data_IF_235784045423
#
_entry.id   IF_235784045423
#
_cell.length_a   1.000
_cell.length_b   1.000
_cell.length_c   1.000
_cell.angle_alpha   90.00
_cell.angle_beta   90.00
_cell.angle_gamma   90.00
#
_symmetry.space_group_name_H-M   'P 1'
#
loop_
_entity.id
_entity.type
_entity.pdbx_description
1 polymer ?
#
# COMPACT_ATOMS: atom_id res chain seq x y z
N UNK A 1 -36.51 -62.72 63.78
CA UNK A 1 -35.76 -61.90 64.04
C UNK A 1 -34.88 -62.26 63.61
N UNK A 2 -33.82 -61.44 62.37
CA UNK A 2 -32.35 -60.97 61.67
C UNK A 2 -33.06 -60.26 60.24
N UNK A 3 -32.98 -59.19 60.91
CA UNK A 3 -32.14 -58.36 60.54
C UNK A 3 -31.64 -57.69 59.10
N UNK A 4 -32.49 -56.99 57.83
CA UNK A 4 -31.96 -56.62 56.40
C UNK A 4 -30.84 -55.42 56.63
N UNK A 5 -29.41 -55.67 56.24
CA UNK A 5 -28.68 -54.54 55.62
C UNK A 5 -28.66 -53.77 54.65
N UNK A 6 -28.93 -52.60 54.47
CA UNK A 6 -28.17 -51.83 53.64
C UNK A 6 -27.33 -51.94 52.88
N UNK A 7 -27.26 -52.14 51.60
CA UNK A 7 -26.12 -51.77 50.73
C UNK A 7 -26.03 -50.45 50.07
N UNK A 8 -25.37 -49.03 50.91
CA UNK A 8 -24.81 -48.39 50.20
C UNK A 8 -24.07 -48.67 49.41
N UNK A 9 -24.83 -48.49 48.02
CA UNK A 9 -24.29 -47.68 46.71
C UNK A 9 -23.76 -46.23 46.56
N UNK A 10 -22.53 -46.07 46.90
CA UNK A 10 -21.65 -44.95 46.49
C UNK A 10 -21.74 -44.71 45.33
N UNK A 11 -22.22 -43.91 44.69
CA UNK A 11 -22.11 -43.14 43.40
C UNK A 11 -20.96 -42.41 43.65
N UNK A 12 -20.02 -42.85 42.93
CA UNK A 12 -19.03 -41.78 42.35
C UNK A 12 -19.07 -41.17 41.20
N UNK A 13 -19.96 -40.33 41.62
CA UNK A 13 -19.89 -39.10 40.35
C UNK A 13 -18.88 -38.49 39.92
N UNK A 14 -18.52 -38.53 38.98
CA UNK A 14 -16.94 -38.52 38.52
C UNK A 14 -17.17 -36.68 38.04
N UNK A 15 -15.71 -36.05 38.85
CA UNK A 15 -15.52 -34.76 39.02
C UNK A 15 -15.07 -34.27 37.60
N UNK A 16 -15.87 -34.01 36.62
CA UNK A 16 -15.55 -33.02 35.84
C UNK A 16 -14.68 -31.71 36.18
N UNK A 17 -13.52 -31.84 36.39
CA UNK A 17 -12.50 -30.86 36.55
C UNK A 17 -12.97 -29.75 35.42
N UNK A 18 -13.28 -28.70 35.29
CA UNK A 18 -12.97 -27.98 33.80
C UNK A 18 -11.60 -27.96 33.45
N UNK A 19 -10.61 -28.59 32.60
CA UNK A 19 -9.71 -28.55 31.87
C UNK A 19 -9.63 -26.94 31.59
N UNK A 20 -8.92 -25.71 32.07
CA UNK A 20 -8.41 -25.00 31.03
C UNK A 20 -8.03 -24.82 29.80
N UNK A 21 -9.12 -24.43 28.96
CA UNK A 21 -9.00 -24.38 27.75
C UNK A 21 -8.23 -23.61 27.34
N UNK A 22 -6.55 -23.78 27.20
CA UNK A 22 -5.60 -23.20 26.91
C UNK A 22 -5.90 -22.23 25.75
N UNK A 23 -6.10 -20.93 25.67
CA UNK A 23 -6.53 -19.89 24.53
C UNK A 23 -5.68 -20.11 23.88
N UNK A 24 -5.65 -21.18 22.86
CA UNK A 24 -5.20 -21.49 21.06
C UNK A 24 -4.14 -19.87 20.90
N UNK A 25 -2.93 -20.06 21.23
CA UNK A 25 -1.89 -18.88 20.63
C UNK A 25 -2.39 -18.35 19.24
N UNK A 26 -2.93 -17.12 19.32
CA UNK A 26 -3.12 -16.68 17.59
C UNK A 26 -1.16 -16.57 16.74
N UNK A 27 -1.33 -16.25 16.26
CA UNK A 27 -2.13 -17.59 14.91
C UNK A 27 -1.88 -19.02 15.57
N UNK A 28 -2.98 -19.96 15.19
CA UNK A 28 -3.52 -20.89 15.28
C UNK A 28 -3.34 -21.64 14.15
N UNK A 29 -3.78 -20.89 12.71
CA UNK A 29 -3.98 -21.20 11.50
C UNK A 29 -3.16 -20.26 10.42
N UNK A 30 -2.91 -20.78 9.29
CA UNK A 30 -2.60 -19.90 8.23
C UNK A 30 -3.37 -18.38 7.99
N UNK A 31 -2.82 -17.25 8.04
CA UNK A 31 -3.35 -16.29 7.77
C UNK A 31 -3.17 -15.76 6.23
N UNK A 32 -4.07 -14.92 5.87
CA UNK A 32 -4.21 -14.38 4.37
C UNK A 32 -3.94 -13.05 4.53
N UNK A 33 -3.35 -12.95 3.76
CA UNK A 33 -2.51 -11.15 3.57
C UNK A 33 -3.08 -10.61 2.25
N UNK A 34 -4.62 -9.84 2.52
CA UNK A 34 -4.79 -9.40 0.90
C UNK A 34 -4.23 -8.05 0.64
N UNK A 35 -3.42 -8.20 -0.60
CA UNK A 35 -2.69 -7.47 -1.54
C UNK A 35 -3.45 -6.70 -2.36
N UNK A 36 -4.62 -5.62 -2.68
CA UNK A 36 -5.77 -5.20 -3.62
C UNK A 36 -4.91 -4.41 -4.70
N UNK A 37 -3.59 -4.82 -5.53
CA UNK A 37 -2.83 -4.32 -6.21
C UNK A 37 -1.84 -5.55 -7.06
N UNK A 38 -1.65 -5.45 -8.52
CA UNK A 38 -1.39 -6.73 -9.39
C UNK A 38 0.00 -6.72 -8.87
N UNK A 39 0.67 -7.56 -9.13
CA UNK A 39 1.68 -8.42 -8.65
C UNK A 39 3.15 -7.48 -9.02
N UNK A 40 3.93 -7.40 -8.80
CA UNK A 40 5.80 -7.19 -9.19
C UNK A 40 5.32 -5.33 -8.92
N UNK A 41 4.34 -4.75 -7.99
CA UNK A 41 4.52 -3.46 -8.04
C UNK A 41 5.13 -3.17 -6.10
N UNK A 42 5.54 -2.13 -5.79
CA UNK A 42 5.76 -1.98 -4.68
C UNK A 42 4.48 -2.82 -3.78
N UNK A 43 3.62 -2.49 -3.54
CA UNK A 43 2.51 -2.96 -2.47
C UNK A 43 2.62 -4.32 -2.54
N UNK A 44 3.15 -5.17 -3.53
CA UNK A 44 3.25 -6.40 -3.57
C UNK A 44 4.35 -7.04 -3.05
N UNK A 45 5.88 -5.87 -3.64
CA UNK A 45 6.94 -6.37 -2.76
C UNK A 45 6.87 -6.22 -0.94
N UNK A 46 6.10 -5.34 -0.59
CA UNK A 46 6.30 -4.94 0.91
C UNK A 46 5.56 -6.31 1.59
N UNK A 47 4.41 -6.55 0.84
CA UNK A 47 3.25 -7.76 1.42
C UNK A 47 3.67 -8.66 1.32
N UNK A 48 4.60 -9.50 0.34
CA UNK A 48 5.62 -10.41 0.50
C UNK A 48 6.54 -10.27 1.30
N UNK A 49 7.28 -9.26 1.51
CA UNK A 49 8.58 -9.51 2.70
C UNK A 49 7.88 -9.57 4.08
N UNK A 50 6.52 -8.59 4.38
CA UNK A 50 5.91 -8.68 5.40
C UNK A 50 5.12 -10.07 5.86
N UNK A 51 5.07 -10.62 4.79
CA UNK A 51 4.03 -12.16 5.29
C UNK A 51 5.30 -13.18 5.43
N UNK A 52 6.13 -13.07 4.80
CA UNK A 52 7.34 -13.94 4.22
C UNK A 52 8.22 -13.84 6.40
N UNK A 53 8.14 -12.63 6.80
CA UNK A 53 9.19 -12.25 8.40
C UNK A 53 8.32 -12.92 9.12
N UNK A 54 6.57 -12.65 8.65
CA UNK A 54 5.51 -13.15 9.59
C UNK A 54 5.17 -14.32 10.20
N UNK A 55 5.74 -15.13 8.67
CA UNK A 55 5.59 -16.82 8.88
C UNK A 55 7.03 -17.25 9.43
N UNK A 56 8.23 -16.49 9.00
CA UNK A 56 8.94 -17.07 9.84
C UNK A 56 9.03 -17.06 11.77
N UNK A 57 8.29 -15.93 12.02
CA UNK A 57 8.42 -15.38 13.69
C UNK A 57 6.96 -16.22 13.77
N UNK A 58 5.88 -16.62 13.59
CA UNK A 58 4.83 -17.00 14.14
C UNK A 58 4.83 -18.47 13.95
N UNK A 59 5.76 -19.10 13.33
CA UNK A 59 5.74 -20.90 12.53
C UNK A 59 4.42 -20.96 11.95
N UNK A 60 3.71 -20.00 11.52
CA UNK A 60 2.43 -20.15 10.92
C UNK A 60 2.32 -19.53 9.41
N UNK A 61 1.72 -20.12 8.39
CA UNK A 61 2.00 -19.33 7.09
C UNK A 61 1.32 -18.05 7.18
N UNK A 62 1.36 -17.17 6.35
CA UNK A 62 0.78 -15.73 6.26
C UNK A 62 0.87 -15.75 4.62
N UNK A 63 -0.09 -15.76 4.13
CA UNK A 63 -0.04 -16.07 2.61
C UNK A 63 -0.59 -14.70 1.78
N UNK A 64 0.11 -14.42 1.08
CA UNK A 64 0.00 -12.99 -0.02
C UNK A 64 -0.82 -13.23 -0.95
N UNK A 65 -2.10 -12.46 -0.78
CA UNK A 65 -3.38 -12.56 -2.07
C UNK A 65 -3.48 -11.49 -2.67
N UNK A 66 -2.59 -11.72 -4.41
CA UNK A 66 -3.18 -10.22 -5.12
C UNK A 66 -4.55 -10.27 -5.42
N UNK A 67 -5.58 -9.41 -5.16
CA UNK A 67 -6.84 -9.21 -5.51
C UNK A 67 -6.86 -7.72 -6.18
N UNK A 68 -6.43 -7.31 -7.64
CA UNK A 68 -6.16 -5.96 -8.17
C UNK A 68 -7.62 -5.88 -8.77
N UNK A 69 -8.11 -4.92 -9.33
CA UNK A 69 -9.40 -3.93 -10.22
C UNK A 69 -9.64 -3.19 -9.15
N UNK A 70 -10.62 -2.65 -9.77
CA UNK A 70 -11.30 -0.76 -9.27
C UNK A 70 -10.54 -0.32 -8.51
N UNK A 71 -9.45 0.46 -8.75
CA UNK A 71 -8.35 0.93 -7.93
C UNK A 71 -8.03 0.22 -6.46
N UNK A 72 -8.54 -1.48 -6.31
CA UNK A 72 -8.25 -2.25 -5.13
C UNK A 72 -9.50 -2.30 -4.33
N UNK A 73 -10.77 -1.64 -4.79
CA UNK A 73 -12.02 -1.57 -4.47
C UNK A 73 -12.17 -2.92 -4.14
N UNK A 74 -11.86 -3.81 -5.02
CA UNK A 74 -12.41 -5.64 -5.31
C UNK A 74 -12.05 -6.17 -4.09
N UNK A 75 -10.30 -6.08 -3.83
CA UNK A 75 -9.34 -6.81 -3.16
C UNK A 75 -9.98 -5.95 -1.55
N UNK A 76 -10.23 -4.95 -1.08
CA UNK A 76 -10.55 -4.37 0.26
C UNK A 76 -11.82 -4.91 0.33
N UNK A 77 -13.15 -4.70 -0.29
CA UNK A 77 -14.24 -5.32 0.09
C UNK A 77 -14.57 -6.59 0.17
N UNK A 78 -13.54 -7.42 -0.45
CA UNK A 78 -13.59 -8.92 -0.04
C UNK A 78 -12.68 -8.87 1.35
N UNK A 79 -12.03 -8.09 2.32
CA UNK A 79 -11.22 -8.26 2.96
C UNK A 79 -11.98 -7.72 4.23
N UNK A 80 -12.73 -6.50 3.76
CA UNK A 80 -13.84 -5.99 4.65
C UNK A 80 -14.81 -6.95 5.61
N UNK A 81 -15.38 -7.92 4.21
CA UNK A 81 -15.75 -8.86 4.68
C UNK A 81 -15.89 -10.62 5.37
N UNK A 82 -14.23 -10.32 5.57
CA UNK A 82 -13.65 -11.68 6.36
C UNK A 82 -14.47 -11.34 7.79
N UNK A 83 -14.09 -12.64 8.68
CA UNK A 83 -14.46 -12.77 10.12
C UNK A 83 -13.16 -11.32 10.44
N UNK A 84 -14.30 -10.82 11.46
CA UNK A 84 -12.64 -10.16 12.46
C UNK A 84 -12.24 -11.38 13.76
N UNK A 85 -11.44 -12.54 13.14
CA UNK A 85 -10.84 -13.04 13.61
C UNK A 85 -9.07 -13.16 13.68
N UNK A 86 -8.78 -11.93 12.69
CA UNK A 86 -7.27 -11.81 12.53
C UNK A 86 -6.74 -12.63 11.67
N UNK A 87 -7.51 -13.34 10.95
CA UNK A 87 -6.48 -14.35 10.07
C UNK A 87 -6.91 -13.99 8.71
N UNK A 88 -7.38 -12.86 8.86
CA UNK A 88 -7.15 -11.96 7.39
C UNK A 88 -6.83 -10.68 7.59
N UNK A 89 -6.03 -10.25 7.00
CA UNK A 89 -5.02 -8.59 6.80
C UNK A 89 -5.20 -8.03 5.79
N UNK A 90 -5.16 -6.73 5.59
CA UNK A 90 -5.09 -6.37 4.48
C UNK A 90 -3.90 -5.45 4.36
N UNK A 91 -3.09 -5.41 3.21
CA UNK A 91 -2.12 -4.33 3.20
C UNK A 91 -3.09 -3.40 2.31
N UNK A 92 -2.72 -2.20 2.44
CA UNK A 92 -3.73 -1.02 1.67
C UNK A 92 -2.97 0.53 2.14
N UNK A 93 -3.50 1.26 0.70
CA UNK A 93 -2.63 2.41 1.14
C UNK A 93 -3.83 3.91 1.49
N UNK A 94 -3.75 4.69 1.74
CA UNK A 94 -4.53 5.76 1.39
C UNK A 94 -5.87 6.11 0.35
N UNK A 95 -5.05 5.42 -0.86
CA UNK A 95 -6.03 5.25 -1.98
C UNK A 95 -7.41 5.06 -1.27
N UNK A 96 -7.49 3.47 -0.91
CA UNK A 96 -8.70 2.70 -0.59
C UNK A 96 -9.77 3.54 0.49
N UNK A 97 -8.98 4.34 1.48
CA UNK A 97 -10.01 4.92 2.45
C UNK A 97 -10.36 6.28 2.10
N UNK A 98 -9.12 7.18 1.72
CA UNK A 98 -9.92 8.13 1.52
C UNK A 98 -9.67 9.01 0.31
N UNK A 99 -9.06 8.03 -0.87
CA UNK A 99 -9.27 9.01 -2.57
C UNK A 99 -10.30 8.82 -2.80
N UNK A 100 -10.72 6.87 -3.06
CA UNK A 100 -11.45 5.87 -3.94
C UNK A 100 -12.68 6.83 -3.14
N UNK A 101 -13.62 6.78 -2.06
CA UNK A 101 -14.56 7.38 -1.46
C UNK A 101 -14.85 8.88 -2.35
N UNK A 102 -13.95 9.59 -2.58
CA UNK A 102 -13.93 11.11 -2.94
C UNK A 102 -14.09 11.40 -4.83
N UNK A 103 -13.91 10.32 -5.54
CA UNK A 103 -13.80 9.74 -6.71
C UNK A 103 -14.44 9.02 -7.61
N UNK A 104 -14.74 7.78 -6.85
CA UNK A 104 -16.14 7.09 -7.10
C UNK A 104 -17.45 6.63 -7.00
N UNK A 105 -18.62 7.05 -7.21
CA UNK A 105 -20.21 7.30 -7.26
C UNK A 105 -20.56 5.92 -6.12
N UNK A 106 -20.22 4.98 -6.67
CA UNK A 106 -20.22 3.22 -5.81
C UNK A 106 -19.93 3.16 -5.03
N UNK A 107 -18.21 3.37 -4.06
CA UNK A 107 -17.70 3.10 -3.47
C UNK A 107 -18.68 2.93 -2.56
N UNK A 108 -18.84 2.11 -1.04
CA UNK A 108 -19.24 2.06 0.12
C UNK A 108 -18.46 3.03 0.82
N UNK A 109 -19.61 4.32 1.41
CA UNK A 109 -18.54 5.56 1.30
C UNK A 109 -17.69 5.25 2.25
N UNK A 110 -17.84 4.23 3.51
CA UNK A 110 -17.19 4.20 4.53
C UNK A 110 -16.08 1.98 4.74
N UNK A 111 -15.76 3.00 3.94
CA UNK A 111 -14.64 1.38 3.70
C UNK A 111 -13.58 1.86 4.95
N UNK A 112 -13.47 2.94 5.34
CA UNK A 112 -12.77 2.82 6.71
C UNK A 112 -12.74 2.51 8.27
N UNK A 113 -14.39 2.49 8.45
CA UNK A 113 -14.98 1.97 9.84
C UNK A 113 -14.96 0.61 9.62
N UNK A 114 -15.17 -0.12 8.31
CA UNK A 114 -14.71 -1.81 7.87
C UNK A 114 -13.29 -2.22 8.49
N UNK A 115 -12.31 -1.32 8.53
CA UNK A 115 -11.58 -1.51 9.56
C UNK A 115 -10.66 -1.39 10.29
N UNK A 116 -10.18 -1.99 11.08
CA UNK A 116 -8.92 -1.44 12.50
C UNK A 116 -7.52 -1.12 11.87
N UNK A 117 -6.72 -0.08 11.75
CA UNK A 117 -5.56 0.04 11.51
C UNK A 117 -4.60 -0.56 12.37
N UNK A 118 -3.85 -1.03 12.07
CA UNK A 118 -2.97 -1.59 12.60
C UNK A 118 -1.30 -0.69 12.90
N UNK A 119 -0.65 -0.67 11.90
CA UNK A 119 0.75 0.01 11.37
C UNK A 119 0.79 1.16 9.89
N UNK A 120 1.01 2.05 10.03
CA UNK A 120 1.70 2.11 8.86
C UNK A 120 3.16 1.72 8.87
N UNK A 121 3.41 0.73 7.28
CA UNK A 121 4.49 0.03 7.70
C UNK A 121 5.96 0.66 6.49
N UNK A 122 5.13 1.18 5.80
CA UNK A 122 6.67 1.98 4.54
C UNK A 122 6.03 2.99 4.19
N UNK A 123 6.67 4.18 3.57
CA UNK A 123 6.33 5.25 2.79
C UNK A 123 7.60 5.14 2.07
N UNK A 124 6.66 5.09 0.43
CA UNK A 124 7.54 4.40 -0.91
C UNK A 124 7.78 5.79 -1.53
N UNK A 125 8.71 6.59 -1.97
CA UNK A 125 8.45 7.80 -3.46
C UNK A 125 8.59 7.62 -4.47
N UNK A 126 7.72 8.01 -5.16
CA UNK A 126 7.98 7.81 -6.69
C UNK A 126 8.63 8.40 -7.09
N UNK A 127 9.58 7.97 -8.38
CA UNK A 127 10.31 8.68 -9.56
C UNK A 127 9.43 9.09 -10.56
N UNK A 128 9.96 10.23 -10.82
CA UNK A 128 9.57 10.55 -12.88
C UNK A 128 10.39 10.06 -12.95
N UNK A 129 9.98 8.89 -14.30
CA UNK A 129 10.95 7.96 -15.59
C UNK A 129 10.31 8.91 -16.83
N UNK A 130 10.90 8.92 -17.69
CA UNK A 130 10.59 9.40 -19.09
C UNK A 130 11.18 7.78 -19.92
N UNK A 131 10.83 7.57 -21.25
CA UNK A 131 11.20 7.05 -22.18
C UNK A 131 12.65 7.63 -22.56
N UNK A 132 13.94 6.75 -22.74
CA UNK A 132 15.19 7.32 -22.82
C UNK A 132 15.26 8.00 -24.39
N UNK A 133 14.37 8.05 -25.36
CA UNK A 133 14.22 8.50 -26.89
C UNK A 133 14.27 9.72 -26.54
N UNK A 134 13.06 10.20 -25.44
CA UNK A 134 13.27 11.78 -25.47
C UNK A 134 14.33 12.17 -25.32
N UNK A 135 14.50 13.57 -25.91
CA UNK A 135 15.59 14.39 -25.35
C UNK A 135 15.30 15.52 -24.26
N UNK A 136 15.24 14.69 -22.97
CA UNK A 136 15.02 15.44 -21.85
C UNK A 136 15.78 14.66 -21.21
N UNK A 137 16.41 15.61 -20.22
CA UNK A 137 17.44 14.55 -18.98
C UNK A 137 16.76 14.69 -17.53
N UNK A 138 16.30 16.05 -17.21
CA UNK A 138 15.53 16.08 -15.69
C UNK A 138 13.93 16.76 -15.93
N UNK A 139 13.71 17.18 -15.14
CA UNK A 139 12.43 17.65 -14.74
C UNK A 139 12.03 18.88 -16.01
N UNK A 140 13.10 20.33 -15.27
CA UNK A 140 12.78 20.79 -16.40
C UNK A 140 13.04 21.13 -17.56
N UNK A 141 13.64 19.86 -18.65
CA UNK A 141 13.63 19.94 -19.66
C UNK A 141 12.45 18.98 -20.33
N UNK A 142 11.75 18.00 -19.38
CA UNK A 142 10.07 17.83 -19.40
C UNK A 142 9.29 18.90 -19.35
N UNK A 143 9.43 19.95 -18.63
CA UNK A 143 8.51 21.13 -18.79
C UNK A 143 9.07 22.12 -19.58
N UNK A 144 10.09 22.39 -20.21
CA UNK A 144 10.49 23.37 -21.15
C UNK A 144 9.95 22.59 -22.67
N UNK A 145 9.79 21.04 -23.26
CA UNK A 145 9.56 20.24 -23.73
C UNK A 145 7.75 20.20 -24.01
N UNK A 146 7.26 20.05 -23.04
CA UNK A 146 5.74 19.96 -22.90
C UNK A 146 5.05 21.14 -23.01
N UNK A 147 5.91 22.49 -22.40
CA UNK A 147 5.72 23.91 -23.36
C UNK A 147 5.58 24.03 -24.60
N UNK A 148 6.94 23.50 -25.20
CA UNK A 148 6.70 23.76 -26.68
C UNK A 148 5.83 22.61 -27.44
N UNK A 149 5.11 21.77 -26.61
CA UNK A 149 4.31 20.96 -27.47
C UNK A 149 3.29 20.84 -26.84
N UNK A 150 1.88 21.24 -26.75
CA UNK A 150 1.27 21.30 -25.40
C UNK A 150 0.46 19.89 -25.97
N UNK A 151 -0.07 19.37 -25.67
CA UNK A 151 -0.94 17.94 -25.72
C UNK A 151 -0.12 16.81 -26.24
N UNK A 152 1.14 17.09 -26.31
CA UNK A 152 1.82 15.81 -27.22
C UNK A 152 2.92 14.83 -26.06
N UNK A 153 2.73 14.97 -24.99
CA UNK A 153 3.08 14.21 -23.90
C UNK A 153 2.09 13.23 -23.00
N UNK A 154 2.01 12.42 -23.06
CA UNK A 154 1.29 11.40 -22.44
C UNK A 154 2.23 10.87 -21.58
N UNK A 155 1.42 10.99 -20.51
CA UNK A 155 1.63 10.14 -18.99
C UNK A 155 1.01 8.89 -18.89
N UNK A 156 1.65 7.94 -18.08
CA UNK A 156 1.34 6.57 -17.76
C UNK A 156 0.67 6.60 -16.37
N UNK A 157 -0.79 6.32 -15.76
CA UNK A 157 -0.69 6.18 -14.74
C UNK A 157 -1.19 4.41 -14.20
N UNK A 158 -1.21 3.76 -13.01
CA UNK A 158 -1.78 2.25 -12.98
C UNK A 158 -3.32 2.75 -12.80
N UNK A 159 -3.75 3.90 -12.95
CA UNK A 159 -4.91 3.80 -12.99
C UNK A 159 -5.61 5.39 -12.77
N UNK A 160 -6.80 5.47 -13.02
CA UNK A 160 -7.38 7.21 -12.97
C UNK A 160 -7.69 7.17 -11.54
N UNK A 161 -7.71 8.68 -10.73
CA UNK A 161 -7.26 9.08 -9.77
C UNK A 161 -6.86 7.92 -8.60
N UNK A 162 -5.64 7.38 -9.21
CA UNK A 162 -4.07 6.62 -8.19
C UNK A 162 -3.61 7.82 -7.70
N UNK A 163 -2.68 7.58 -6.52
CA UNK A 163 -2.07 8.86 -6.52
C UNK A 163 -0.49 9.32 -7.62
N UNK A 164 -0.71 8.32 -8.13
CA UNK A 164 0.61 8.91 -9.38
C UNK A 164 -0.08 9.63 -10.20
N UNK A 165 -1.35 9.27 -10.67
CA UNK A 165 -2.29 10.10 -11.71
C UNK A 165 -2.15 11.61 -10.75
N UNK A 166 -2.74 11.58 -9.68
CA UNK A 166 -2.87 12.85 -8.94
C UNK A 166 -1.29 13.43 -8.92
N UNK A 167 -0.76 13.26 -8.56
CA UNK A 167 0.63 13.36 -8.58
C UNK A 167 1.15 14.01 -10.07
N UNK A 168 1.06 13.47 -10.99
CA UNK A 168 1.21 13.88 -12.23
C UNK A 168 0.20 15.21 -12.72
N UNK A 169 -0.95 15.20 -12.23
CA UNK A 169 -2.00 16.58 -12.12
C UNK A 169 -1.59 17.51 -11.34
N UNK A 170 -0.66 17.30 -10.38
CA UNK A 170 -0.23 18.08 -9.82
C UNK A 170 1.03 19.06 -9.64
N UNK A 171 1.95 17.89 -10.50
CA UNK A 171 2.87 18.66 -11.59
C UNK A 171 2.74 19.26 -12.70
N UNK A 172 2.04 19.03 -13.37
CA UNK A 172 1.15 19.67 -14.31
C UNK A 172 0.48 21.37 -13.91
N UNK A 173 -0.31 21.22 -12.64
CA UNK A 173 -0.53 22.40 -12.18
C UNK A 173 0.06 22.88 -11.60
N UNK A 174 1.44 22.89 -10.98
CA UNK A 174 2.49 23.36 -10.44
C UNK A 174 3.57 24.19 -11.89
N UNK A 175 3.64 23.70 -12.87
CA UNK A 175 4.26 23.88 -13.97
C UNK A 175 3.57 24.80 -14.72
N UNK A 176 1.64 24.28 -14.82
CA UNK A 176 1.70 24.50 -15.88
C UNK A 176 1.35 24.12 -17.35
N UNK A 177 1.87 23.26 -17.31
CA UNK A 177 1.98 22.39 -18.63
C UNK A 177 1.09 21.01 -18.51
N UNK A 178 0.28 21.09 -19.54
CA UNK A 178 -1.08 20.06 -19.74
C UNK A 178 0.09 18.47 -20.36
N UNK A 179 -0.53 17.40 -19.95
CA UNK A 179 0.31 16.31 -20.66
C UNK A 179 -0.68 15.71 -20.04
N UNK A 180 -1.13 14.69 -21.19
CA UNK A 180 -2.63 13.56 -21.55
C UNK A 180 -2.16 12.55 -21.39
N UNK A 181 -3.21 12.40 -20.14
CA UNK A 181 -3.25 11.23 -19.14
C UNK A 181 -4.03 9.69 -20.13
N UNK A 182 -3.24 8.61 -19.79
CA UNK A 182 -3.14 7.62 -20.11
C UNK A 182 -3.53 6.07 -18.95
N UNK A 183 -4.73 5.82 -18.48
CA UNK A 183 -4.57 5.36 -17.52
C UNK A 183 -4.32 3.52 -17.95
N UNK A 184 -3.80 2.72 -17.23
CA UNK A 184 -3.70 1.14 -16.88
C UNK A 184 -4.27 0.96 -15.74
N UNK A 185 -4.32 -0.56 -16.02
CA UNK A 185 -4.44 -1.45 -15.21
C UNK A 185 -3.80 -1.62 -13.72
N UNK A 186 -2.83 -0.48 -13.52
CA UNK A 186 -1.60 -1.15 -12.79
C UNK A 186 0.15 -0.76 -13.18
N UNK A 187 0.60 -0.86 -12.50
CA UNK A 187 1.79 -0.17 -13.05
C UNK A 187 2.79 -1.38 -13.99
N UNK A 188 2.47 -2.99 -13.62
CA UNK A 188 2.91 -4.16 -14.59
C UNK A 188 1.85 -3.74 -16.39
N UNK A 189 1.14 -3.19 -16.33
CA UNK A 189 0.53 -2.88 -18.00
C UNK A 189 1.32 -1.29 -17.93
N UNK A 190 1.95 -0.40 -17.49
CA UNK A 190 1.94 0.74 -17.72
C UNK A 190 3.17 0.93 -17.96
N UNK A 191 4.43 0.29 -17.21
CA UNK A 191 5.61 0.33 -16.95
C UNK A 191 6.38 0.11 -18.69
N UNK A 192 6.10 -0.97 -19.21
CA UNK A 192 6.13 -1.95 -20.32
C UNK A 192 5.87 -0.81 -21.15
N UNK A 193 4.77 -0.37 -21.43
CA UNK A 193 4.52 1.00 -22.33
C UNK A 193 5.99 2.32 -22.72
N UNK A 194 5.59 2.24 -21.48
CA UNK A 194 6.78 3.46 -21.39
C UNK A 194 7.98 3.50 -21.84
N UNK A 195 8.67 1.88 -21.48
CA UNK A 195 9.65 1.36 -21.44
C UNK A 195 9.63 1.38 -23.30
N UNK A 196 8.79 1.07 -24.01
CA UNK A 196 8.48 0.89 -25.32
C UNK A 196 8.49 2.23 -26.06
N UNK A 197 8.48 3.36 -25.48
CA UNK A 197 7.97 4.35 -25.71
C UNK A 197 6.54 4.86 -26.54
N UNK A 198 5.50 4.23 -26.01
CA UNK A 198 4.27 4.63 -26.37
C UNK A 198 3.69 5.58 -25.57
N UNK A 199 4.06 5.58 -24.51
CA UNK A 199 3.59 6.84 -23.39
C UNK A 199 5.34 7.08 -23.09
N UNK A 200 5.47 8.73 -23.10
CA UNK A 200 6.37 9.11 -22.99
C UNK A 200 6.79 9.40 -21.60
N UNK A 201 6.32 9.47 -20.52
CA UNK A 201 6.74 9.60 -19.04
C UNK A 201 5.38 9.22 -18.43
N UNK A 202 6.00 8.77 -17.01
CA UNK A 202 5.27 7.94 -15.80
C UNK A 202 5.85 8.75 -14.46
N UNK A 203 4.85 8.58 -13.45
CA UNK A 203 5.66 8.72 -12.24
C UNK A 203 5.52 7.02 -11.87
N UNK A 204 6.61 6.61 -11.01
CA UNK A 204 6.52 4.99 -10.65
C UNK A 204 6.90 4.98 -9.29
N UNK A 205 6.73 4.02 -8.45
CA UNK A 205 7.82 3.79 -7.56
C UNK A 205 8.61 3.15 -7.76
N UNK A 206 9.86 3.82 -6.55
CA UNK A 206 11.51 2.87 -7.26
C UNK A 206 11.46 1.35 -7.55
N UNK A 207 10.61 0.62 -6.53
CA UNK A 207 10.95 -0.69 -6.55
C UNK A 207 10.19 -1.65 -7.99
N UNK A 208 9.61 -0.54 -8.71
CA UNK A 208 9.11 -1.29 -9.85
C UNK A 208 9.72 -0.95 -11.12
N UNK A 209 10.41 0.17 -11.02
CA UNK A 209 11.67 1.04 -12.20
C UNK A 209 13.00 0.23 -12.42
N UNK A 210 13.55 -0.10 -10.96
CA UNK A 210 14.70 -0.41 -10.24
C UNK A 210 14.88 -1.35 -11.54
N UNK A 211 14.12 -2.43 -11.37
CA UNK A 211 14.99 -3.65 -12.40
C UNK A 211 15.33 -3.29 -13.56
N UNK A 212 14.57 -2.40 -14.30
CA UNK A 212 14.84 -1.91 -15.76
C UNK A 212 15.21 -1.05 -16.03
N UNK A 213 16.37 0.15 -14.92
CA UNK A 213 17.16 0.81 -15.35
C UNK A 213 18.02 0.17 -16.06
N UNK A 214 18.44 -0.53 -16.01
CA UNK A 214 19.81 -1.73 -16.64
C UNK A 214 19.77 -1.65 -18.11
N UNK A 215 18.27 -1.63 -18.62
CA UNK A 215 18.26 -1.73 -20.41
C UNK A 215 18.56 -0.21 -20.85
N UNK A 216 18.78 0.58 -20.57
CA UNK A 216 18.70 2.10 -20.75
C UNK A 216 17.71 2.47 -21.39
N UNK A 217 16.62 2.13 -21.72
CA UNK A 217 15.31 2.60 -22.09
C UNK A 217 14.66 3.57 -21.24
N UNK A 218 15.22 3.67 -20.14
CA UNK A 218 14.07 4.43 -19.16
C UNK A 218 15.19 5.26 -18.84
N UNK A 219 14.99 6.46 -18.69
CA UNK A 219 15.62 7.66 -17.96
C UNK A 219 14.98 8.05 -16.57
N UNK A 220 15.77 8.02 -15.23
CA UNK A 220 14.90 8.84 -14.14
C UNK A 220 15.45 10.42 -14.08
N UNK A 221 14.09 10.96 -14.62
CA UNK A 221 14.09 12.70 -13.92
C UNK A 221 14.57 13.03 -12.82
N UNK A 222 13.57 12.74 -12.04
CA UNK A 222 13.55 13.51 -10.82
C UNK A 222 13.09 12.30 -9.40
N UNK A 223 13.40 12.58 -8.19
CA UNK A 223 12.24 11.68 -6.85
C UNK A 223 11.43 12.49 -6.17
N UNK A 224 10.38 12.14 -6.32
CA UNK A 224 9.59 12.69 -5.98
C UNK A 224 9.51 12.80 -4.50
N UNK A 225 10.43 12.09 -3.36
CA UNK A 225 10.58 12.70 -1.83
C UNK A 225 11.46 13.85 -1.77
N UNK A 226 11.23 13.53 -0.83
CA UNK A 226 11.70 15.39 0.58
C UNK A 226 13.10 15.44 0.27
N UNK A 227 13.79 14.28 0.00
CA UNK A 227 15.05 13.56 -0.29
C UNK A 227 15.68 12.87 -1.50
N UNK A 228 16.92 12.47 -1.92
CA UNK A 228 17.63 11.84 -2.45
C UNK A 228 17.08 10.27 -1.73
N UNK A 229 17.47 9.35 -2.81
CA UNK A 229 17.20 8.09 -2.05
C UNK A 229 18.46 7.06 -2.59
N UNK A 230 18.67 6.32 -1.31
CA UNK A 230 20.54 5.95 -1.69
C UNK A 230 20.39 5.08 -3.02
N UNK A 231 19.34 3.95 -3.21
CA UNK A 231 19.21 3.46 -4.78
C UNK A 231 19.54 4.44 -5.94
N UNK A 232 19.12 5.70 -6.12
CA UNK A 232 19.83 6.57 -7.13
C UNK A 232 20.42 8.22 -6.42
N UNK A 233 21.10 7.84 -6.08
CA UNK A 233 22.18 9.02 -4.77
C UNK A 233 22.32 10.31 -6.24
N UNK A 234 22.85 9.85 -7.19
CA UNK A 234 22.67 11.01 -8.16
C UNK A 234 21.89 11.54 -8.83
N UNK A 235 20.23 11.53 -8.73
CA UNK A 235 19.53 11.83 -9.08
C UNK A 235 18.95 12.77 -7.94
N UNK A 236 18.34 13.89 -8.68
CA UNK A 236 18.00 15.18 -7.71
C UNK A 236 16.40 14.74 -7.63
N UNK A 237 16.05 15.53 -6.36
CA UNK A 237 14.68 15.34 -5.76
C UNK A 237 13.94 15.86 -7.02
N UNK A 238 12.45 16.24 -7.26
CA UNK A 238 11.92 17.51 -7.95
C UNK A 238 11.90 18.51 -7.31
N UNK A 239 11.89 18.40 -6.37
CA UNK A 239 11.94 20.07 -5.41
C UNK A 239 13.28 20.21 -5.83
N UNK A 240 14.30 19.57 -5.22
CA UNK A 240 15.71 20.47 -6.03
C UNK A 240 16.27 20.83 -6.90
N UNK A 241 15.12 20.53 -8.04
CA UNK A 241 15.12 20.84 -9.34
C UNK A 241 14.39 22.48 -9.60
N UNK A 242 13.58 22.82 -8.51
CA UNK A 242 12.98 24.28 -8.93
C UNK A 242 11.61 23.80 -8.57
N UNK A 243 10.94 22.95 -8.29
CA UNK A 243 9.43 22.62 -7.49
C UNK A 243 9.68 22.45 -6.36
N UNK A 244 9.64 23.28 -5.28
CA UNK A 244 9.25 23.07 -3.56
C UNK A 244 8.00 22.22 -3.24
N UNK A 245 7.16 22.77 -4.03
CA UNK A 245 5.57 21.74 -3.31
C UNK A 245 5.40 20.73 -3.67
N UNK A 246 6.29 20.37 -4.85
CA UNK A 246 5.85 18.81 -5.29
C UNK A 246 6.29 17.64 -4.38
N UNK A 247 5.51 17.21 -3.71
CA UNK A 247 5.68 15.69 -3.38
C UNK A 247 4.69 14.55 -3.50
N UNK A 248 5.66 13.52 -4.22
CA UNK A 248 4.99 12.52 -4.38
C UNK A 248 5.32 11.14 -3.77
N UNK A 249 4.64 10.55 -2.73
CA UNK A 249 4.87 9.37 -1.74
C UNK A 249 3.47 8.90 -2.30
N UNK A 250 3.55 7.33 -1.63
CA UNK A 250 2.50 6.37 -1.03
C UNK A 250 3.05 5.53 -0.05
N UNK A 251 1.83 5.78 0.67
CA UNK A 251 2.11 4.81 2.45
C UNK A 251 1.51 3.71 1.95
N UNK A 252 2.17 2.39 2.53
CA UNK A 252 1.99 0.92 2.88
C UNK A 252 1.57 0.41 4.62
N UNK A 253 0.24 0.42 4.09
CA UNK A 253 -0.19 0.36 5.94
C UNK A 253 -1.11 -1.20 5.72
N UNK A 254 -0.78 -1.23 7.05
CA UNK A 254 -1.73 -2.79 7.65
C UNK A 254 -2.88 -2.93 8.35
N UNK A 255 -3.72 -3.43 7.55
CA UNK A 255 -5.81 -3.45 8.54
C UNK A 255 -5.78 -4.86 9.03
N UNK A 256 -6.38 -5.00 10.06
CA UNK A 256 -7.77 -6.05 10.09
C UNK A 256 -8.87 -5.62 9.90
N UNK A 257 -10.45 -6.60 9.77
CA UNK A 257 -11.59 -6.24 9.63
C UNK A 257 -11.96 -5.60 10.81
N UNK A 258 -12.61 -4.59 10.77
CA UNK A 258 -13.93 -3.85 11.75
C UNK A 258 -13.88 -5.01 12.71
N UNK A 259 -13.41 -4.80 14.39
CA UNK A 259 -14.25 -5.52 15.41
C UNK A 259 -12.58 -6.60 15.72
N UNK A 260 -11.72 -6.82 15.01
CA UNK A 260 -11.02 -7.46 15.34
C UNK A 260 -10.53 -7.50 16.42
N UNK A 261 -10.43 -8.20 17.59
CA UNK A 261 -9.85 -8.34 18.89
C UNK A 261 -8.55 -7.25 19.32
N UNK A 262 -8.52 -6.39 20.35
CA UNK A 262 -7.46 -5.74 20.37
C UNK A 262 -6.23 -6.14 20.65
N UNK A 263 -6.19 -7.68 21.47
CA UNK A 263 -4.91 -8.36 21.60
C UNK A 263 -4.49 -8.53 20.72
N UNK A 264 -5.08 -8.97 19.42
CA UNK A 264 -4.85 -9.81 17.87
C UNK A 264 -3.80 -8.57 17.47
N UNK A 265 -4.80 -7.33 17.43
CA UNK A 265 -4.00 -6.24 16.33
C UNK A 265 -3.22 -5.69 17.09
N UNK A 266 -2.57 -5.73 18.54
CA UNK A 266 -1.40 -5.45 19.19
C UNK A 266 -0.46 -7.09 19.03
N UNK A 267 -0.77 -7.99 18.81
CA UNK A 267 -0.09 -8.94 18.45
C UNK A 267 0.70 -8.48 17.33
N UNK A 268 -0.30 -8.67 15.85
CA UNK A 268 0.31 -8.35 14.54
C UNK A 268 0.65 -7.06 14.92
N UNK A 269 0.38 -5.21 15.03
CA UNK A 269 1.34 -4.79 15.67
C UNK A 269 2.59 -4.81 15.81
N UNK A 270 2.63 -5.36 16.81
CA UNK A 270 4.58 -5.69 18.01
C UNK A 270 5.47 -6.50 17.07
N UNK A 271 4.62 -7.55 16.44
CA UNK A 271 5.41 -8.14 15.45
C UNK A 271 6.01 -7.83 14.19
N UNK A 272 4.76 -6.56 13.76
CA UNK A 272 5.21 -5.75 12.29
C UNK A 272 6.29 -4.68 12.97
N UNK A 273 6.45 -4.34 13.86
CA UNK A 273 7.09 -3.29 14.06
C UNK A 273 8.61 -3.97 14.57
N UNK A 274 8.42 -4.96 15.27
CA UNK A 274 9.84 -5.55 15.71
C UNK A 274 10.54 -5.89 13.95
N UNK A 275 9.93 -6.26 13.23
CA UNK A 275 10.37 -6.96 11.92
C UNK A 275 10.86 -6.08 10.82
N UNK A 276 10.47 -4.59 11.26
CA UNK A 276 11.03 -3.58 10.69
C UNK A 276 12.29 -3.27 11.23
N UNK A 277 12.70 -3.19 12.34
CA UNK A 277 13.71 -2.36 13.12
C UNK A 277 14.76 -3.27 12.40
N UNK A 278 14.70 -5.07 12.11
CA UNK A 278 15.85 -5.60 11.63
C UNK A 278 16.38 -5.12 10.51
N UNK A 279 18.23 -5.29 10.45
CA UNK A 279 18.84 -4.40 10.05
C UNK A 279 18.76 -5.24 8.49
N UNK A 280 18.40 -6.22 7.97
CA UNK A 280 18.44 -7.13 6.55
C UNK A 280 17.27 -6.49 6.11
N UNK A 281 15.91 -6.22 7.04
CA UNK A 281 14.73 -5.38 6.88
C UNK A 281 15.02 -4.27 6.12
N UNK A 282 15.21 -3.57 6.91
CA UNK A 282 15.38 -2.27 6.89
C UNK A 282 16.29 -1.50 5.19
N UNK A 283 17.75 -2.90 5.25
CA UNK A 283 18.33 -2.59 3.86
C UNK A 283 17.76 -3.07 2.73
N UNK A 284 16.45 -3.75 2.65
CA UNK A 284 15.79 -4.29 1.48
C UNK A 284 14.80 -3.35 1.27
N UNK A 285 14.29 -2.74 2.37
CA UNK A 285 13.26 -1.82 1.80
C UNK A 285 14.16 -0.30 1.12
N UNK A 286 14.72 0.01 2.34
CA UNK A 286 15.75 0.96 1.73
C UNK A 286 16.83 0.66 -0.02
N UNK A 287 17.20 -0.29 -0.23
CA UNK A 287 17.18 -0.65 -0.97
C UNK A 287 16.28 -0.57 -2.38
N UNK A 288 15.03 -0.72 -2.00
CA UNK A 288 13.91 -0.76 -2.64
C UNK A 288 13.50 0.90 -2.68
N UNK A 289 13.64 1.72 -1.96
CA UNK A 289 13.48 2.71 -2.02
C UNK A 289 11.98 3.16 -1.42
N UNK A 290 11.66 2.45 -0.22
CA UNK A 290 11.06 2.33 0.51
C UNK A 290 11.42 3.15 2.30
N UNK A 291 10.98 3.51 2.87
CA UNK A 291 11.52 3.95 4.25
C UNK A 291 10.29 3.25 5.43
N UNK A 292 10.83 2.53 5.65
CA UNK A 292 10.45 1.59 7.02
C UNK A 292 9.76 2.34 8.48
N UNK A 293 8.44 2.58 8.85
CA UNK A 293 8.32 3.52 9.32
C UNK A 293 7.78 2.92 10.82
N UNK A 294 6.78 1.98 11.11
CA UNK A 294 5.86 0.82 12.13
C UNK A 294 5.40 2.00 13.26
N UNK A 295 4.21 2.46 12.62
CA UNK A 295 4.06 3.74 13.68
C UNK A 295 3.01 2.65 14.56
N UNK A 296 2.52 3.49 15.65
CA UNK A 296 1.15 2.95 16.18
C UNK A 296 0.03 3.05 15.50
N UNK A 297 -1.07 2.06 16.03
CA UNK A 297 -2.50 2.36 15.28
C UNK A 297 -3.20 3.33 15.63
N UNK A 298 -2.63 4.26 16.29
CA UNK A 298 -3.76 5.38 16.72
C UNK A 298 -2.73 6.54 15.57
N UNK A 299 -1.51 6.98 15.51
CA UNK A 299 -0.68 7.52 14.65
C UNK A 299 -0.93 7.32 12.93
N UNK A 300 -1.55 5.59 12.26
CA UNK A 300 -1.95 5.81 11.37
C UNK A 300 -3.76 5.69 11.17
N UNK A 301 -4.15 6.33 12.55
CA UNK A 301 -6.02 6.48 12.00
C UNK A 301 -5.71 8.45 12.50
N UNK A 302 -4.83 8.65 13.03
CA UNK A 302 -4.85 9.98 12.70
C UNK A 302 -4.15 10.44 11.76
N UNK A 303 -3.23 9.88 10.84
CA UNK A 303 -2.82 10.29 9.34
C UNK A 303 -4.41 10.21 8.85
N UNK A 304 -4.70 9.23 8.92
CA UNK A 304 -6.41 8.90 7.88
C UNK A 304 -7.02 10.29 7.42
N UNK A 305 -7.46 10.34 8.93
CA UNK A 305 -8.09 11.16 9.31
C UNK A 305 -8.03 12.60 8.72
N UNK A 306 -6.71 12.90 8.62
CA UNK A 306 -6.11 14.32 8.08
C UNK A 306 -6.31 14.23 6.53
N UNK A 307 -5.97 12.90 6.06
CA UNK A 307 -5.88 12.74 4.83
C UNK A 307 -7.57 12.81 4.15
N UNK A 308 -8.15 12.54 4.68
CA UNK A 308 -9.69 13.01 4.63
C UNK A 308 -10.53 13.96 4.30
N UNK A 309 -9.59 14.82 5.11
CA UNK A 309 -10.07 16.11 4.85
C UNK A 309 -8.86 16.56 3.85
N UNK A 310 -8.20 16.48 3.31
CA UNK A 310 -7.28 17.16 2.60
C UNK A 310 -7.71 16.87 1.19
N UNK A 311 -7.56 15.06 0.88
CA UNK A 311 -7.96 14.93 -0.35
C UNK A 311 -9.26 15.14 -1.37
N UNK A 312 -10.26 14.60 -0.53
CA UNK A 312 -11.51 14.91 -1.43
C UNK A 312 -11.70 16.91 -1.72
N UNK A 313 -11.18 17.78 -1.51
CA UNK A 313 -10.96 18.72 -1.44
C UNK A 313 -10.06 19.47 -2.83
N UNK A 314 -8.88 18.76 -3.12
CA UNK A 314 -7.77 18.24 -4.23
C UNK A 314 -8.88 17.96 -5.39
N UNK A 315 -9.24 16.66 -5.24
CA UNK A 315 -10.10 15.70 -6.31
C UNK A 315 -10.68 16.97 -6.55
N UNK A 316 -11.74 17.41 -5.99
CA UNK A 316 -12.82 18.27 -6.46
C UNK A 316 -12.20 19.29 -7.20
N UNK A 317 -11.57 20.34 -6.77
CA UNK A 317 -10.97 21.85 -7.20
C UNK A 317 -10.07 21.18 -8.57
N UNK A 318 -9.79 19.80 -9.17
CA UNK A 318 -8.86 19.21 -9.90
C UNK A 318 -9.84 18.82 -11.07
N UNK A 319 -11.10 18.71 -11.02
CA UNK A 319 -12.15 18.24 -11.63
C UNK A 319 -12.18 16.78 -12.44
N UNK A 320 -11.14 15.85 -11.27
CA UNK A 320 -10.75 14.62 -11.40
C UNK A 320 -12.04 13.64 -11.24
N UNK A 321 -12.43 12.94 -11.76
CA UNK A 321 -13.66 12.48 -11.82
C UNK A 321 -13.23 10.66 -12.61
N UNK A 322 -13.60 9.74 -11.99
CA UNK A 322 -13.66 8.12 -12.63
C UNK A 322 -15.21 8.00 -13.25
N UNK A 323 -15.38 8.04 -14.58
CA UNK A 323 -16.45 7.49 -15.12
C UNK A 323 -16.35 6.09 -15.01
N UNK A 324 -17.22 5.74 -14.56
CA UNK A 324 -17.84 4.11 -14.19
C UNK A 324 -17.78 3.33 -15.44
#
# INVERSE_FOLDING_TARGET
>A
MLRFLPVVAALLWPACWPVPAAAQAYPAKPVRLYIPYATGGSADFVGRLVAQKLSESWGQQVLPENRAGANGNIGTEIAAKAAPDGYTLLLASELQFVINPAVFRYVRQDLLNDFEPITLITVAVNALVANASLPIKNVQDLVAYARANPGKINYASPGTASPNHLAMELLGRITGVKMVHIPYKGVGQALPDVIAGQVQVMLATVPAIVPHLGSGRLRVLGIGGPQRIATLPDVPTIAEQGFPDFESSVAWSLFAPAGTPKNVISRVHSEVVKLLALPDIRERFNAAGLTPIGSTPAELAARLKQDQNKWPRVIREAGIKVDD
#
